data_IF_126481868260
#
_entry.id   IF_126481868260
#
_cell.length_a   1.000
_cell.length_b   1.000
_cell.length_c   1.000
_cell.angle_alpha   90.00
_cell.angle_beta   90.00
_cell.angle_gamma   90.00
#
_symmetry.space_group_name_H-M   'P 1'
#
loop_
_entity.id
_entity.type
_entity.pdbx_description
1 polymer ?
#
# COMPACT_ATOMS: atom_id res chain seq x y z
N UNK A 1 -11.14 11.23 21.77
CA UNK A 1 -11.30 10.28 20.37
C UNK A 1 -10.13 9.17 20.15
N UNK A 2 -11.01 8.14 20.23
CA UNK A 2 -9.73 6.68 20.36
C UNK A 2 -9.67 6.46 18.82
N UNK A 3 -8.17 6.29 18.45
CA UNK A 3 -7.61 5.36 17.31
C UNK A 3 -6.75 4.01 17.80
N UNK A 4 -8.19 3.49 17.42
CA UNK A 4 -7.08 1.88 17.24
C UNK A 4 -6.71 1.42 16.07
N UNK A 5 -5.07 1.51 16.00
CA UNK A 5 -4.50 1.26 14.85
C UNK A 5 -3.85 -0.25 14.05
N UNK A 6 -4.35 -0.68 13.83
CA UNK A 6 -3.81 -2.35 12.86
C UNK A 6 -2.47 -2.33 11.55
N UNK A 7 -1.42 -2.67 11.99
CA UNK A 7 -0.46 -2.61 11.26
C UNK A 7 -0.43 -3.92 10.15
N UNK A 8 -0.72 -3.65 8.98
CA UNK A 8 -0.33 -4.50 7.75
C UNK A 8 1.11 -5.21 7.60
N UNK A 9 1.46 -5.66 8.60
CA UNK A 9 3.52 -5.91 8.26
C UNK A 9 3.36 -6.94 6.96
N UNK A 10 2.69 -8.25 7.35
CA UNK A 10 3.15 -8.92 6.29
C UNK A 10 2.13 -10.49 6.10
N UNK A 11 2.47 -11.53 5.58
CA UNK A 11 3.15 -11.89 4.23
C UNK A 11 2.99 -10.15 2.93
N UNK A 12 3.07 -9.28 2.44
CA UNK A 12 2.62 -8.78 1.05
C UNK A 12 3.00 -9.83 -0.10
N UNK A 13 2.44 -9.87 -0.70
CA UNK A 13 2.61 -10.53 -2.39
C UNK A 13 2.93 -9.39 -3.28
N UNK A 14 4.06 -9.34 -3.71
CA UNK A 14 4.05 -8.72 -4.90
C UNK A 14 4.77 -9.38 -6.62
N UNK A 15 4.07 -8.71 -7.52
CA UNK A 15 3.80 -8.74 -9.09
C UNK A 15 4.73 -7.97 -9.56
N UNK A 16 6.01 -8.09 -10.86
CA UNK A 16 6.12 -6.63 -11.47
C UNK A 16 5.40 -6.96 -12.53
N UNK A 17 4.71 -5.94 -13.22
CA UNK A 17 3.61 -5.55 -13.78
C UNK A 17 4.03 -5.70 -15.57
N UNK A 18 5.26 -5.88 -15.74
CA UNK A 18 6.51 -5.56 -16.64
C UNK A 18 7.90 -6.44 -16.66
N UNK A 19 7.76 -8.15 -16.23
CA UNK A 19 9.10 -9.05 -16.11
C UNK A 19 10.00 -8.38 -16.65
N UNK A 20 11.44 -8.90 -16.44
CA UNK A 20 12.57 -8.36 -17.23
C UNK A 20 13.26 -9.33 -16.58
N UNK A 21 14.11 -10.30 -17.56
CA UNK A 21 15.00 -11.80 -17.08
C UNK A 21 16.18 -11.14 -16.05
N UNK A 22 15.42 -10.10 -15.48
CA UNK A 22 16.67 -9.52 -14.12
C UNK A 22 15.58 -9.64 -13.16
N UNK A 23 14.65 -9.34 -13.05
CA UNK A 23 13.56 -9.83 -11.98
C UNK A 23 12.42 -10.81 -11.98
N UNK A 24 12.69 -11.48 -10.35
CA UNK A 24 11.64 -12.50 -10.57
C UNK A 24 9.82 -12.03 -10.91
N UNK A 25 9.18 -12.59 -11.29
CA UNK A 25 7.36 -12.10 -11.74
C UNK A 25 7.03 -11.63 -10.67
N UNK A 26 6.98 -12.53 -9.51
CA UNK A 26 6.55 -12.28 -8.16
C UNK A 26 7.33 -12.82 -7.21
N UNK A 27 6.72 -12.42 -5.71
CA UNK A 27 7.62 -12.67 -4.33
C UNK A 27 6.87 -12.64 -3.62
N UNK A 28 7.27 -12.52 -1.93
CA UNK A 28 7.15 -11.75 -1.18
C UNK A 28 7.82 -10.64 -0.45
N UNK A 29 7.12 -9.76 0.32
CA UNK A 29 7.41 -8.97 1.09
C UNK A 29 7.01 -8.99 2.37
N UNK A 30 7.99 -7.79 3.37
CA UNK A 30 7.48 -7.69 4.88
C UNK A 30 7.61 -6.45 4.77
N UNK A 31 6.59 -5.78 4.51
CA UNK A 31 6.64 -4.46 4.93
C UNK A 31 6.62 -2.83 6.30
N UNK A 32 7.44 -2.45 6.48
CA UNK A 32 7.59 -1.32 5.06
C UNK A 32 9.02 -1.56 4.95
N UNK A 33 9.50 -1.76 3.78
CA UNK A 33 10.52 -1.29 2.58
C UNK A 33 10.83 -0.70 1.65
N UNK A 34 11.90 -0.05 1.93
CA UNK A 34 12.31 0.44 0.78
C UNK A 34 12.56 -0.32 -0.99
N UNK A 35 12.18 0.64 -1.93
CA UNK A 35 12.52 0.08 -3.62
C UNK A 35 14.23 -0.35 -3.44
N UNK A 36 14.81 0.10 -3.04
CA UNK A 36 16.26 -0.61 -3.35
C UNK A 36 16.64 -1.94 -2.64
N UNK A 37 15.77 -1.93 -1.30
CA UNK A 37 15.98 -3.00 -0.86
C UNK A 37 15.24 -4.20 -0.91
N UNK A 38 14.34 -4.19 -1.99
CA UNK A 38 13.60 -5.30 -2.39
C UNK A 38 14.12 -5.67 -3.61
N UNK A 39 14.48 -4.78 -4.92
CA UNK A 39 14.81 -4.46 -5.80
C UNK A 39 15.67 -4.32 -6.82
N UNK A 40 16.62 -3.88 -5.92
CA UNK A 40 17.75 -3.10 -6.06
C UNK A 40 17.32 -1.30 -6.52
N UNK A 41 18.42 -1.56 -7.76
CA UNK A 41 18.57 -0.40 -8.91
C UNK A 41 17.46 -0.63 -9.95
N UNK A 42 16.49 -1.56 -10.21
CA UNK A 42 15.51 -1.60 -11.09
C UNK A 42 14.65 -0.83 -11.06
N UNK A 43 14.53 0.08 -12.80
CA UNK A 43 13.20 0.59 -12.50
C UNK A 43 11.84 -0.08 -13.17
N UNK A 44 10.48 0.28 -12.16
CA UNK A 44 9.03 -0.44 -13.26
C UNK A 44 8.45 -0.13 -12.43
N UNK A 45 7.14 -1.24 -13.00
CA UNK A 45 6.26 -1.25 -11.95
C UNK A 45 5.72 -2.58 -11.35
N UNK A 46 5.19 -2.47 -10.07
CA UNK A 46 5.13 -3.27 -8.97
C UNK A 46 4.09 -3.61 -8.38
N UNK A 47 3.04 -4.65 -8.67
CA UNK A 47 1.82 -4.63 -7.61
C UNK A 47 1.87 -5.32 -6.60
N UNK A 48 1.70 -4.78 -5.64
CA UNK A 48 1.73 -5.38 -3.90
C UNK A 48 0.09 -5.41 -3.74
N UNK A 49 0.10 -6.74 -2.82
CA UNK A 49 -1.19 -7.31 -2.64
C UNK A 49 -1.30 -7.74 -1.39
N UNK A 50 -2.47 -7.36 -0.40
CA UNK A 50 -2.72 -7.72 1.00
C UNK A 50 -3.83 -8.37 0.91
N UNK A 51 -4.07 -9.18 1.94
CA UNK A 51 -5.12 -9.86 2.45
C UNK A 51 -5.09 -9.51 3.93
N UNK A 52 -6.60 -9.04 4.24
CA UNK A 52 -6.97 -9.09 5.87
C UNK A 52 -8.51 -8.80 5.74
N UNK A 53 -8.82 -9.47 7.09
CA UNK A 53 -9.84 -9.71 7.28
C UNK A 53 -10.66 -8.16 7.94
N UNK A 54 -12.47 -8.33 7.69
CA UNK A 54 -12.51 -7.09 8.45
C UNK A 54 -12.60 -6.58 9.72
N UNK A 55 -12.00 -5.23 10.38
CA UNK A 55 -11.74 -5.48 11.68
C UNK A 55 -13.29 -5.66 12.35
N UNK A 56 -13.46 -6.47 13.38
CA UNK A 56 -14.47 -6.48 14.54
C UNK A 56 -14.75 -5.55 15.46
N UNK A 57 -15.97 -5.73 15.63
CA UNK A 57 -16.56 -4.23 17.19
C UNK A 57 -16.68 -2.66 16.41
N UNK A 58 -17.20 -2.67 15.44
CA UNK A 58 -17.39 -1.26 14.78
C UNK A 58 -18.61 -0.84 15.52
N UNK A 59 -18.41 0.52 16.20
CA UNK A 59 -19.47 0.96 16.59
C UNK A 59 -20.48 1.71 15.80
N UNK A 60 -21.44 1.93 16.66
CA UNK A 60 -22.41 2.97 15.05
C UNK A 60 -21.60 4.26 15.54
N UNK A 61 -21.45 4.54 14.30
CA UNK A 61 -20.15 5.88 14.41
C UNK A 61 -18.75 5.50 13.98
N UNK A 62 -18.08 4.33 14.32
CA UNK A 62 -17.13 4.00 13.44
C UNK A 62 -16.76 3.99 12.39
N UNK A 63 -15.41 5.03 12.08
CA UNK A 63 -14.96 4.34 10.28
C UNK A 63 -13.70 3.81 10.11
N UNK A 64 -13.59 3.02 9.01
CA UNK A 64 -12.20 2.68 8.83
C UNK A 64 -11.29 3.11 7.75
N UNK A 65 -10.27 3.48 7.67
CA UNK A 65 -9.51 4.57 7.04
C UNK A 65 -8.02 3.42 7.28
N UNK A 66 -7.61 2.96 5.64
CA UNK A 66 -6.23 2.58 5.73
C UNK A 66 -5.45 4.33 5.17
N UNK A 67 -4.17 4.03 5.86
CA UNK A 67 -3.25 4.83 6.21
C UNK A 67 -1.52 4.42 5.50
N UNK A 68 -1.10 4.84 4.87
CA UNK A 68 0.20 4.76 4.06
C UNK A 68 0.66 5.87 4.40
N UNK A 69 2.12 6.03 5.91
CA UNK A 69 2.59 6.51 6.65
C UNK A 69 4.07 7.13 5.36
N UNK A 70 4.27 6.66 3.89
CA UNK A 70 5.74 6.89 3.30
C UNK A 70 5.13 6.11 2.60
N UNK A 71 5.22 6.62 0.79
CA UNK A 71 5.08 6.25 -0.24
C UNK A 71 5.82 6.94 -1.36
N UNK A 72 6.43 6.42 -1.79
CA UNK A 72 7.62 6.52 -2.26
C UNK A 72 7.28 6.14 -4.24
N UNK A 73 7.57 6.89 -5.63
CA UNK A 73 6.80 7.14 -6.45
C UNK A 73 5.55 6.80 -6.91
N UNK A 74 5.02 6.53 -7.61
CA UNK A 74 3.36 6.85 -8.58
C UNK A 74 2.92 5.86 -8.06
N UNK A 75 1.86 5.98 -6.63
CA UNK A 75 1.04 4.53 -6.48
C UNK A 75 -0.49 4.98 -6.95
N UNK A 76 -0.81 3.69 -7.37
CA UNK A 76 -2.18 3.53 -7.24
C UNK A 76 -2.83 2.57 -6.37
N UNK A 77 -4.08 3.17 -5.57
CA UNK A 77 -4.57 2.45 -4.46
C UNK A 77 -5.69 1.55 -4.83
N UNK A 78 -6.54 0.38 -4.43
CA UNK A 78 -7.51 -0.80 -4.75
C UNK A 78 -7.72 -0.92 -3.20
N UNK A 79 -9.08 -1.54 -3.04
CA UNK A 79 -9.09 -2.46 -2.09
C UNK A 79 -10.58 -3.01 -3.17
N UNK A 80 -10.62 -4.28 -2.63
CA UNK A 80 -11.36 -5.66 -3.12
C UNK A 80 -11.48 -4.81 -4.93
N UNK A 81 -10.58 -4.50 -5.42
CA UNK A 81 -10.36 -4.35 -7.07
C UNK A 81 -11.05 -2.83 -7.51
N UNK A 82 -11.96 -2.73 -6.43
CA UNK A 82 -12.26 -0.80 -6.70
C UNK A 82 -11.29 0.45 -6.12
N UNK A 83 -10.81 1.25 -7.36
CA UNK A 83 -9.74 2.23 -6.48
C UNK A 83 -10.25 3.05 -5.81
N UNK A 84 -9.32 3.44 -4.62
CA UNK A 84 -9.33 4.02 -3.47
C UNK A 84 -9.35 5.23 -4.02
N UNK A 85 -10.24 6.39 -3.40
CA UNK A 85 -9.81 7.87 -3.72
C UNK A 85 -9.57 8.25 -2.06
N UNK A 86 -8.75 9.42 -2.27
CA UNK A 86 -8.20 10.16 -2.94
C UNK A 86 -6.87 9.50 -3.59
N UNK A 87 -6.80 9.45 -4.81
CA UNK A 87 -5.26 9.30 -5.37
C UNK A 87 -4.43 10.62 -5.61
N UNK A 88 -3.15 10.22 -5.25
CA UNK A 88 -2.11 11.05 -5.28
C UNK A 88 -2.05 11.31 -6.86
N UNK A 89 -2.03 12.06 -7.51
CA UNK A 89 -1.85 12.82 -8.66
C UNK A 89 -1.31 13.22 -9.25
N UNK A 90 -0.13 13.40 -8.46
CA UNK A 90 0.98 14.23 -8.83
C UNK A 90 2.20 13.69 -8.74
N UNK A 91 2.95 12.61 -8.45
CA UNK A 91 3.77 11.43 -8.32
C UNK A 91 5.00 12.44 -7.03
N UNK A 92 4.26 13.36 -6.11
CA UNK A 92 4.86 13.77 -4.92
C UNK A 92 4.86 12.87 -4.04
N UNK A 93 5.57 12.94 -3.35
CA UNK A 93 5.82 12.01 -1.51
C UNK A 93 4.90 12.78 -0.84
N UNK A 94 3.97 12.14 -1.10
CA UNK A 94 2.76 12.01 0.32
C UNK A 94 3.71 11.75 1.41
N UNK A 95 4.02 12.23 2.33
CA UNK A 95 4.57 11.78 3.94
C UNK A 95 3.00 11.12 4.43
N UNK A 96 1.71 11.36 4.11
CA UNK A 96 0.69 10.21 4.69
C UNK A 96 -0.29 10.66 3.84
N UNK A 97 -0.81 9.18 3.02
CA UNK A 97 -1.92 8.63 2.36
C UNK A 97 -3.31 8.41 3.18
N UNK A 98 -4.31 8.76 3.43
CA UNK A 98 -5.15 8.23 3.64
C UNK A 98 -7.00 8.15 3.40
N UNK A 99 -7.24 6.80 3.14
CA UNK A 99 -8.07 7.06 2.47
C UNK A 99 -9.46 5.78 3.13
N UNK A 100 -10.61 6.43 3.16
CA UNK A 100 -12.02 5.66 3.62
C UNK A 100 -12.23 4.35 2.51
N UNK A 101 -12.16 3.24 3.86
CA UNK A 101 -12.69 2.16 3.34
C UNK A 101 -14.15 2.03 3.95
N UNK A 102 -14.65 1.77 4.70
CA UNK A 102 -15.33 1.21 5.53
C UNK A 102 -16.38 0.99 4.80
N UNK A 103 -17.26 1.09 3.55
CA UNK A 103 -18.42 1.02 2.76
C UNK A 103 -17.88 0.24 2.18
N UNK A 104 -16.56 -0.07 1.25
CA UNK A 104 -15.67 -1.16 0.85
C UNK A 104 -15.72 -2.35 1.58
N UNK A 105 -14.81 -2.35 2.73
CA UNK A 105 -15.50 -3.58 3.28
C UNK A 105 -16.17 -4.85 3.32
N UNK A 106 -15.65 -5.83 2.82
CA UNK A 106 -15.79 -7.29 2.96
C UNK A 106 -15.26 -8.14 4.24
N UNK A 107 -16.27 -9.34 4.42
CA UNK A 107 -15.47 -10.22 5.44
C UNK A 107 -14.04 -10.36 5.15
N UNK A 108 -13.71 -10.95 4.26
CA UNK A 108 -12.25 -11.01 3.85
C UNK A 108 -11.94 -9.60 2.24
N UNK A 109 -10.89 -9.16 2.75
CA UNK A 109 -10.70 -7.88 2.05
C UNK A 109 -8.73 -8.42 0.85
N UNK A 110 -9.02 -7.29 0.00
CA UNK A 110 -7.12 -7.48 -0.65
C UNK A 110 -7.25 -5.96 -0.40
N UNK A 111 -6.16 -5.72 -0.10
CA UNK A 111 -5.89 -4.20 -0.53
C UNK A 111 -4.60 -4.51 -1.87
N UNK A 112 -4.87 -3.72 -2.45
CA UNK A 112 -3.57 -3.82 -3.71
C UNK A 112 -2.90 -2.32 -3.95
N UNK A 113 -1.77 -2.18 -4.37
CA UNK A 113 -0.89 -1.45 -4.58
C UNK A 113 -0.15 -1.24 -5.80
N UNK A 114 -0.45 -0.42 -7.13
CA UNK A 114 0.01 -0.37 -7.92
C UNK A 114 0.85 0.61 -8.20
N UNK A 115 2.50 0.06 -7.89
CA UNK A 115 3.60 1.58 -7.94
C UNK A 115 4.71 1.30 -8.96
N UNK A 116 4.91 2.77 -9.42
CA UNK A 116 5.94 2.55 -10.53
C UNK A 116 6.92 3.78 -9.57
N UNK A 117 8.15 3.02 -10.06
CA UNK A 117 9.15 4.03 -9.07
C UNK A 117 10.82 4.18 -10.14
N UNK A 118 11.42 4.51 -10.59
CA UNK A 118 12.49 4.97 -11.09
C UNK A 118 13.91 5.32 -9.92
N UNK A 119 14.23 4.03 -10.28
CA UNK A 119 15.68 4.89 -8.68
C UNK A 119 16.57 5.19 -9.42
N UNK A 120 16.86 5.77 -10.40
CA UNK A 120 18.10 6.32 -11.50
C UNK A 120 17.42 7.76 -11.50
N UNK A 121 16.13 8.37 -11.31
CA UNK A 121 15.74 9.32 -11.92
C UNK A 121 15.41 10.17 -10.29
N UNK A 122 15.28 9.26 -9.35
CA UNK A 122 14.69 9.86 -8.03
C UNK A 122 15.80 9.49 -7.04
N UNK A 123 16.13 10.50 -6.09
CA UNK A 123 16.89 10.64 -5.04
C UNK A 123 16.50 9.91 -3.30
N UNK A 124 14.77 10.27 -3.86
CA UNK A 124 14.45 9.60 -2.34
C UNK A 124 14.23 8.23 -2.26
N UNK A 125 13.33 7.77 -1.09
CA UNK A 125 13.43 6.46 -0.93
C UNK A 125 12.16 6.19 -1.36
N UNK A 126 11.92 5.10 -2.41
CA UNK A 126 10.88 4.87 -3.53
C UNK A 126 10.46 3.59 -2.60
N UNK A 127 9.13 2.64 -3.27
CA UNK A 127 8.71 1.72 -2.67
C UNK A 127 7.53 2.46 -1.31
N UNK A 128 7.00 1.26 -0.39
CA UNK A 128 6.27 1.59 0.66
C UNK A 128 7.31 1.04 1.51
N UNK A 129 8.09 2.46 1.55
CA UNK A 129 9.08 2.52 2.79
C UNK A 129 8.16 3.04 4.72
N UNK A 130 6.93 3.62 4.07
CA UNK A 130 6.38 3.84 5.64
C UNK A 130 5.36 2.91 5.86
N UNK A 131 4.82 2.73 7.23
CA UNK A 131 3.83 1.85 7.78
C UNK A 131 2.66 1.85 6.73
N UNK A 132 2.12 0.46 6.72
CA UNK A 132 0.42 0.59 5.76
C UNK A 132 -0.15 -0.08 7.07
N UNK A 133 -1.20 1.25 7.75
CA UNK A 133 -1.98 0.27 8.98
C UNK A 133 -3.36 0.85 8.49
N UNK A 134 -4.26 -0.19 8.84
CA UNK A 134 -5.85 0.14 9.47
C UNK A 134 -5.74 1.29 10.51
N UNK A 135 -6.57 2.38 10.72
CA UNK A 135 -7.18 3.05 11.48
C UNK A 135 -8.91 3.29 11.94
N UNK A 136 -8.96 2.64 13.21
CA UNK A 136 -10.77 2.68 13.23
C UNK A 136 -10.45 3.38 14.25
N UNK A 137 -11.32 4.46 13.96
CA UNK A 137 -11.89 5.48 14.69
C UNK A 137 -13.12 6.07 15.06
N UNK A 138 -12.84 5.94 16.18
CA UNK A 138 -14.66 5.82 16.88
C UNK A 138 -15.07 7.19 17.35
#
# INVERSE_FOLDING_TARGET
MSVHRIRLRGPWQFEWLSPTNRNPAEGRASLPQEWRELFGTEPGQVRFLRKFNRPTNLDQGSHVDVVFEGVGGFAKFAINGQSLEPLPTDGSDVNSIRCRITDDLEPSNELQVDLHFDPSQDSKPGGLWGLVVLEIVE
#
